data_IF_749105983094
#
_entry.id   IF_749105983094
#
_cell.length_a   1.000
_cell.length_b   1.000
_cell.length_c   1.000
_cell.angle_alpha   90.00
_cell.angle_beta   90.00
_cell.angle_gamma   90.00
#
_symmetry.space_group_name_H-M   'P 1'
#
loop_
_entity.id
_entity.type
_entity.pdbx_description
1 polymer ?
#
# COMPACT_ATOMS: atom_id res chain seq x y z
N UNK A 1 -31.34 13.56 -4.58
CA UNK A 1 -29.96 12.86 -5.70
C UNK A 1 -29.31 12.48 -5.15
N UNK A 2 -28.70 11.18 -4.52
CA UNK A 2 -27.94 10.60 -3.96
C UNK A 2 -26.69 11.06 -4.50
N UNK A 3 -25.72 11.56 -4.20
CA UNK A 3 -23.90 11.79 -4.68
C UNK A 3 -23.63 10.32 -4.73
N UNK A 4 -23.35 9.55 -5.84
CA UNK A 4 -22.24 7.81 -5.14
C UNK A 4 -21.47 8.20 -5.11
N UNK A 5 -20.99 7.89 -3.96
CA UNK A 5 -19.88 7.60 -2.95
C UNK A 5 -19.21 6.60 -3.94
N UNK A 6 -18.00 7.05 -4.65
CA UNK A 6 -17.25 5.89 -5.72
C UNK A 6 -17.40 4.89 -4.52
N UNK A 7 -18.13 3.46 -4.67
CA UNK A 7 -18.14 2.70 -3.79
C UNK A 7 -16.61 1.59 -4.24
N UNK A 8 -15.94 2.58 -3.27
CA UNK A 8 -14.49 1.61 -3.15
C UNK A 8 -14.82 0.53 -2.19
N UNK A 9 -14.97 -0.33 -2.72
CA UNK A 9 -14.64 -2.22 -2.00
C UNK A 9 -13.19 -2.30 -2.41
N UNK A 10 -12.78 -1.99 -0.60
CA UNK A 10 -11.79 -2.43 -0.22
C UNK A 10 -12.20 -4.10 -0.04
N UNK A 11 -11.52 -4.83 -1.02
CA UNK A 11 -11.43 -6.70 -1.75
C UNK A 11 -10.37 -6.77 -0.39
N UNK A 12 -10.57 -8.04 0.07
CA UNK A 12 -9.23 -8.87 0.71
C UNK A 12 -8.27 -8.35 0.90
N UNK A 13 -6.97 -8.73 1.23
CA UNK A 13 -5.77 -8.56 1.16
C UNK A 13 -5.78 -9.53 -0.22
N UNK A 14 -6.02 -10.70 0.11
CA UNK A 14 -5.57 -11.68 -0.44
C UNK A 14 -6.46 -11.91 -2.24
N UNK A 15 -7.49 -11.14 -2.19
CA UNK A 15 -7.47 -11.12 -3.34
C UNK A 15 -6.69 -9.75 -4.13
N UNK A 16 -6.37 -8.94 -3.50
CA UNK A 16 -5.73 -7.81 -3.95
C UNK A 16 -4.08 -8.15 -4.24
N UNK A 17 -3.52 -8.87 -3.46
CA UNK A 17 -2.00 -9.99 -3.52
C UNK A 17 -2.58 -10.91 -4.86
N UNK A 18 -3.50 -11.59 -5.67
CA UNK A 18 -3.62 -12.26 -5.87
C UNK A 18 -3.85 -11.65 -7.91
N UNK A 19 -4.25 -10.39 -7.71
CA UNK A 19 -4.58 -9.13 -8.87
C UNK A 19 -2.80 -8.98 -8.64
N UNK A 20 -1.96 -8.28 -7.70
CA UNK A 20 -0.93 -8.30 -8.36
C UNK A 20 0.12 -9.10 -8.53
N UNK A 21 -0.26 -10.03 -7.89
CA UNK A 21 0.63 -11.29 -8.61
C UNK A 21 1.05 -11.65 -9.81
N UNK A 22 -0.65 -11.45 -9.77
CA UNK A 22 -1.38 -11.47 -11.64
C UNK A 22 -0.79 -10.69 -12.77
N UNK A 23 -0.27 -9.36 -12.35
CA UNK A 23 0.32 -8.19 -12.78
C UNK A 23 -0.98 -7.06 -13.09
N UNK A 24 -2.37 -7.24 -12.17
CA UNK A 24 -3.93 -6.59 -12.94
C UNK A 24 -3.44 -5.23 -12.38
N UNK A 25 -2.67 -4.85 -11.44
CA UNK A 25 -3.02 -3.67 -10.80
C UNK A 25 -1.42 -3.68 -9.79
N UNK A 26 -0.32 -2.57 -9.85
CA UNK A 26 0.48 -2.13 -9.05
C UNK A 26 0.52 -2.50 -7.61
N UNK A 27 1.60 -3.01 -6.67
CA UNK A 27 1.93 -2.13 -5.27
C UNK A 27 1.42 -0.89 -4.93
N UNK A 28 1.77 0.07 -6.14
CA UNK A 28 1.53 1.30 -5.78
C UNK A 28 -0.23 1.71 -5.42
N UNK A 29 -1.14 1.00 -6.50
CA UNK A 29 -2.65 0.76 -6.34
C UNK A 29 -3.16 -0.20 -5.30
N UNK A 30 -2.40 -0.80 -4.97
CA UNK A 30 -2.54 -1.87 -3.44
C UNK A 30 -2.60 -0.35 -2.48
N UNK A 31 -1.44 0.26 -2.20
CA UNK A 31 -1.42 0.64 -1.27
C UNK A 31 -1.89 2.29 -1.00
N UNK A 32 -2.24 2.67 -1.97
CA UNK A 32 -3.08 4.55 -2.25
C UNK A 32 -4.35 4.05 -2.32
N UNK A 33 -5.13 2.84 -2.61
CA UNK A 33 -6.65 2.50 -3.75
C UNK A 33 -7.33 1.48 -2.67
N UNK A 34 -6.31 1.01 -2.43
CA UNK A 34 -7.31 -0.86 -2.70
C UNK A 34 -6.67 -0.88 -0.52
N UNK A 35 -6.55 -1.21 -0.06
CA UNK A 35 -5.88 -1.65 1.31
C UNK A 35 -6.19 0.20 2.23
N UNK A 36 -6.83 -0.54 2.98
CA UNK A 36 -7.47 0.80 3.99
C UNK A 36 -5.77 0.89 5.31
N UNK A 37 -5.64 -0.32 5.56
CA UNK A 37 -4.45 -0.44 6.71
C UNK A 37 -3.37 0.00 6.21
N UNK A 38 -2.82 -0.37 4.75
CA UNK A 38 -1.71 -0.02 4.03
C UNK A 38 -1.77 1.58 3.74
N UNK A 39 -3.04 1.97 3.55
CA UNK A 39 -3.36 3.49 3.15
C UNK A 39 -3.09 4.35 4.17
N UNK A 40 -3.67 3.65 5.34
CA UNK A 40 -3.82 5.10 6.69
C UNK A 40 -2.15 4.75 7.19
N UNK A 41 -1.44 3.72 7.13
CA UNK A 41 -0.19 3.67 7.60
C UNK A 41 0.86 4.25 6.31
N UNK A 42 0.13 4.53 5.13
CA UNK A 42 1.31 5.00 4.48
C UNK A 42 1.10 6.55 4.36
N UNK A 43 -0.32 6.97 4.96
CA UNK A 43 -1.07 8.56 5.42
C UNK A 43 0.06 9.03 6.10
N UNK A 44 -0.11 8.26 7.58
CA UNK A 44 0.94 8.84 8.41
C UNK A 44 2.08 9.30 8.18
N UNK A 45 2.97 8.03 7.46
CA UNK A 45 4.20 8.36 6.93
C UNK A 45 4.72 9.29 6.03
N UNK A 46 3.82 9.49 5.42
CA UNK A 46 3.32 10.42 4.42
C UNK A 46 3.53 12.05 5.57
N UNK A 47 2.38 12.13 6.32
CA UNK A 47 2.24 13.15 7.39
C UNK A 47 3.27 13.21 7.69
N UNK A 48 4.29 12.06 8.62
CA UNK A 48 5.50 12.97 9.27
C UNK A 48 6.34 13.28 8.65
N UNK A 49 6.63 12.85 7.75
CA UNK A 49 8.03 12.98 6.44
C UNK A 49 7.33 14.28 5.84
N UNK A 50 6.14 14.74 5.69
CA UNK A 50 5.79 15.79 5.30
C UNK A 50 5.81 16.03 3.46
N UNK A 51 5.61 14.38 3.11
CA UNK A 51 5.06 13.71 1.70
C UNK A 51 3.84 13.92 0.82
N UNK A 52 3.69 13.77 -0.24
CA UNK A 52 2.34 14.01 -0.70
C UNK A 52 1.75 12.58 -1.00
N UNK A 53 0.73 12.04 -0.70
CA UNK A 53 0.01 10.63 -1.35
C UNK A 53 0.18 10.66 -2.30
N UNK A 54 0.85 10.14 -3.22
CA UNK A 54 1.34 10.33 -4.51
C UNK A 54 1.97 8.58 -4.48
N UNK A 55 1.62 8.32 -6.21
CA UNK A 55 2.25 7.10 -6.83
C UNK A 55 3.90 6.93 -6.27
N UNK A 56 4.71 8.06 -6.72
CA UNK A 56 6.01 7.71 -6.49
C UNK A 56 6.28 7.39 -4.86
N UNK A 57 5.45 8.06 -4.10
CA UNK A 57 6.08 7.87 -2.53
C UNK A 57 5.36 6.77 -1.84
N UNK A 58 4.38 6.19 -2.42
CA UNK A 58 3.74 4.68 -2.33
C UNK A 58 4.57 4.06 -2.76
N UNK A 59 5.50 3.85 -4.01
CA UNK A 59 6.23 2.59 -4.00
C UNK A 59 7.54 3.39 -3.32
N UNK A 60 8.40 4.58 -2.88
CA UNK A 60 9.19 4.50 -1.62
C UNK A 60 8.85 3.86 -0.37
N UNK A 61 7.56 3.73 -0.66
CA UNK A 61 6.76 3.08 1.18
C UNK A 61 7.08 1.62 1.02
N UNK A 62 7.00 1.25 -0.13
CA UNK A 62 6.89 -0.31 -0.79
C UNK A 62 8.70 -0.96 -0.62
N UNK A 63 8.93 -0.25 -1.14
CA UNK A 63 10.42 -0.11 -1.15
C UNK A 63 11.10 -0.16 0.37
N UNK A 64 10.45 0.25 1.02
CA UNK A 64 10.87 0.51 2.47
C UNK A 64 10.47 -0.30 3.10
N UNK A 65 9.32 -0.83 2.83
CA UNK A 65 8.72 -2.03 3.92
C UNK A 65 9.84 -3.04 3.04
N UNK A 66 9.59 -3.30 2.19
CA UNK A 66 10.84 -4.44 1.19
C UNK A 66 12.00 -4.55 2.50
N UNK A 67 12.83 -3.38 2.46
CA UNK A 67 13.88 -3.05 3.13
C UNK A 67 14.33 -3.75 4.41
N UNK A 68 12.78 -3.19 5.15
CA UNK A 68 12.87 -3.95 6.46
C UNK A 68 12.66 -5.03 6.85
N UNK A 69 12.01 -5.90 5.63
CA UNK A 69 11.71 -7.29 5.78
C UNK A 69 13.13 -8.06 5.54
N UNK A 70 13.90 -7.70 4.24
CA UNK A 70 15.30 -8.15 4.10
C UNK A 70 16.33 -7.77 5.66
N UNK A 71 16.02 -6.87 5.86
CA UNK A 71 16.82 -6.59 7.58
C UNK A 71 16.61 -7.38 8.26
N UNK A 72 15.00 -7.28 8.57
CA UNK A 72 14.70 -8.72 9.80
C UNK A 72 15.23 -10.04 9.64
N UNK A 73 15.17 -10.50 8.17
CA UNK A 73 15.55 -11.84 7.55
C UNK A 73 17.03 -12.28 7.79
N UNK A 74 18.03 -11.04 7.72
CA UNK A 74 18.90 -10.91 7.64
C UNK A 74 19.81 -10.81 9.45
N UNK A 75 18.53 -10.49 9.85
CA UNK A 75 18.79 -10.66 11.71
C UNK A 75 18.38 -11.94 12.09
N UNK A 76 17.71 -12.99 11.54
CA UNK A 76 17.10 -13.83 11.94
C UNK A 76 16.07 -13.79 12.96
N UNK A 77 15.25 -13.09 12.50
CA UNK A 77 13.98 -12.84 13.23
C UNK A 77 12.62 -12.84 12.77
N UNK A 78 13.05 -13.72 11.46
CA UNK A 78 11.96 -14.49 10.90
C UNK A 78 11.29 -15.90 11.71
#
# INVERSE_FOLDING_TARGET
>A
MPRKKPNFKYYPEEVLIDFVQRGLFSWVDYVIHYSEEWREEFTDFCRERGMAMNNRNALAYITYREDLLEDAMQQGLA
#
